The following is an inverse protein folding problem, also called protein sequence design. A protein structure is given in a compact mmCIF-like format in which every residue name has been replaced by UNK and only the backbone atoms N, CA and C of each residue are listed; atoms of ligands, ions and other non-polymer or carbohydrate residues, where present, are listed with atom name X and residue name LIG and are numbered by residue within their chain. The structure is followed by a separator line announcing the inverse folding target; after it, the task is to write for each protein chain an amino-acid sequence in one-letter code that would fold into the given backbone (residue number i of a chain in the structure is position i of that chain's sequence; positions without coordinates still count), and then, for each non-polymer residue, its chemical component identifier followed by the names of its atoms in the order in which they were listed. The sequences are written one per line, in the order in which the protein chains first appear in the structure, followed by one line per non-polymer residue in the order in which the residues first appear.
data_IF_907139498450
#
_entry.id   IF_907139498450
#
_cell.length_a   1.000
_cell.length_b   1.000
_cell.length_c   1.000
_cell.angle_alpha   90.00
_cell.angle_beta   90.00
_cell.angle_gamma   90.00
#
_symmetry.space_group_name_H-M   'P 1'
#
loop_
_entity.id
_entity.type
_entity.pdbx_description
1 polymer ?
#
# COMPACT_ATOMS: atom_id res chain seq x y z
N UNK A 1 -13.17 -33.23 24.26
CA UNK A 1 -14.17 -33.82 23.83
C UNK A 1 -14.54 -34.44 25.41
N UNK A 2 -15.86 -34.46 25.49
CA UNK A 2 -16.32 -35.14 26.88
C UNK A 2 -17.37 -36.07 26.26
N UNK A 3 -17.02 -37.45 26.68
CA UNK A 3 -18.17 -38.23 26.39
C UNK A 3 -18.37 -38.81 27.87
N UNK A 4 -19.93 -39.17 27.25
CA UNK A 4 -20.97 -39.86 28.41
C UNK A 4 -21.73 -41.02 27.88
N UNK A 5 -21.81 -41.96 28.70
CA UNK A 5 -22.26 -42.97 28.30
C UNK A 5 -23.33 -43.42 30.15
N UNK A 6 -24.49 -43.74 29.54
CA UNK A 6 -25.63 -44.49 31.14
C UNK A 6 -25.63 -45.70 30.77
N UNK A 7 -25.15 -46.26 31.28
CA UNK A 7 -25.76 -47.77 31.84
C UNK A 7 -26.66 -48.25 32.95
N UNK A 8 -27.86 -48.34 33.38
CA UNK A 8 -28.89 -48.72 34.15
C UNK A 8 -29.03 -47.96 34.96
N UNK A 9 -28.91 -46.26 34.73
CA UNK A 9 -29.33 -45.34 35.27
C UNK A 9 -28.16 -44.68 36.02
N UNK A 10 -27.01 -45.38 35.71
CA UNK A 10 -25.97 -44.93 36.04
C UNK A 10 -24.76 -44.22 35.03
N UNK A 11 -24.56 -42.49 35.05
CA UNK A 11 -23.99 -41.80 34.09
C UNK A 11 -22.61 -41.77 34.38
N UNK A 12 -21.62 -42.15 33.70
CA UNK A 12 -20.44 -41.88 33.72
C UNK A 12 -20.03 -41.15 32.73
N UNK A 13 -18.89 -39.78 33.58
CA UNK A 13 -18.52 -38.47 32.34
C UNK A 13 -16.97 -39.11 32.36
N UNK A 14 -16.21 -39.03 31.24
CA UNK A 14 -15.07 -39.05 30.91
C UNK A 14 -14.76 -38.25 29.98
N UNK A 15 -13.81 -37.55 30.29
CA UNK A 15 -12.79 -36.17 29.61
C UNK A 15 -11.66 -37.61 28.41
N UNK A 16 -11.91 -37.45 27.36
CA UNK A 16 -11.12 -37.74 26.46
C UNK A 16 -10.47 -36.43 26.01
N UNK A 17 -8.65 -36.46 25.98
CA UNK A 17 -8.10 -35.40 25.27
C UNK A 17 -7.33 -35.88 24.28
N UNK A 18 -7.88 -35.84 22.86
CA UNK A 18 -7.28 -36.20 21.86
C UNK A 18 -6.30 -35.31 21.34
N UNK A 19 -5.66 -35.29 21.31
CA UNK A 19 -4.34 -34.42 20.49
C UNK A 19 -4.00 -35.09 19.13
N UNK A 20 -4.93 -34.18 18.12
CA UNK A 20 -4.31 -34.10 16.82
C UNK A 20 -3.14 -33.62 16.14
N UNK A 21 -2.25 -34.63 16.10
CA UNK A 21 -1.25 -33.75 15.12
C UNK A 21 -1.57 -33.52 14.00
N UNK A 22 -0.85 -32.41 13.70
CA UNK A 22 -0.73 -31.40 12.35
C UNK A 22 -0.76 -32.40 10.84
N UNK A 23 -1.37 -32.47 9.80
CA UNK A 23 -1.41 -33.18 9.16
C UNK A 23 -0.01 -32.91 8.15
N UNK A 24 0.77 -33.98 7.95
CA UNK A 24 2.36 -33.33 7.37
C UNK A 24 1.46 -33.76 5.75
N UNK A 25 2.09 -32.49 4.88
CA UNK A 25 1.67 -32.59 3.89
C UNK A 25 2.58 -33.72 2.89
N UNK A 26 2.45 -34.54 1.87
CA UNK A 26 3.15 -34.85 1.31
C UNK A 26 4.00 -33.86 -0.05
N UNK A 27 5.21 -34.32 -0.58
CA UNK A 27 5.75 -33.33 -1.37
C UNK A 27 4.87 -32.55 -2.74
N UNK A 28 4.03 -33.56 -3.12
CA UNK A 28 2.94 -33.02 -4.74
C UNK A 28 2.10 -31.25 -3.67
N UNK A 29 1.76 -32.14 -2.43
CA UNK A 29 0.93 -31.11 -1.44
C UNK A 29 1.02 -29.75 -1.04
N UNK A 30 2.70 -29.70 -0.54
CA UNK A 30 3.77 -29.06 -0.69
C UNK A 30 3.64 -27.79 -1.31
N UNK A 31 4.27 -28.60 -2.76
CA UNK A 31 4.48 -27.86 -3.87
C UNK A 31 3.13 -27.15 -4.47
N UNK A 32 1.76 -27.81 -4.17
CA UNK A 32 0.76 -26.96 -4.95
C UNK A 32 0.45 -26.34 -4.02
N UNK A 33 0.60 -26.50 -2.28
CA UNK A 33 0.31 -25.08 -1.50
C UNK A 33 1.39 -23.67 -1.66
N UNK A 34 2.16 -24.23 -1.66
CA UNK A 34 3.31 -23.06 -2.43
C UNK A 34 3.04 -22.38 -3.31
N UNK A 35 2.54 -22.96 -4.48
CA UNK A 35 2.09 -22.47 -5.59
C UNK A 35 0.85 -21.59 -5.62
N UNK A 36 -0.28 -21.55 -4.66
CA UNK A 36 -1.07 -21.04 -4.50
C UNK A 36 -1.13 -20.04 -3.27
N UNK A 37 -0.41 -20.40 -2.12
CA UNK A 37 0.35 -18.99 -1.46
C UNK A 37 0.74 -18.01 -2.32
N UNK A 38 1.70 -18.09 -3.36
CA UNK A 38 2.79 -17.43 -3.89
C UNK A 38 1.66 -16.47 -5.25
N UNK A 39 0.26 -17.24 -5.56
CA UNK A 39 -0.48 -16.41 -6.05
C UNK A 39 -1.49 -15.56 -5.56
N UNK A 40 -1.59 -16.01 -4.32
CA UNK A 40 -2.70 -15.28 -3.13
C UNK A 40 -1.80 -13.85 -2.67
N UNK A 41 -0.29 -14.13 -2.75
CA UNK A 41 0.64 -12.80 -2.73
C UNK A 41 0.60 -12.14 -3.70
N UNK A 42 0.65 -12.60 -4.63
CA UNK A 42 0.21 -11.81 -6.10
C UNK A 42 -0.58 -11.02 -6.76
N UNK A 43 -1.41 -12.06 -5.64
CA UNK A 43 -2.75 -10.90 -5.71
C UNK A 43 -2.96 -10.26 -4.77
N UNK A 44 -2.82 -10.09 -3.68
CA UNK A 44 -2.88 -9.10 -2.69
C UNK A 44 -1.59 -7.88 -2.20
N UNK A 45 -0.38 -8.32 -3.29
CA UNK A 45 0.87 -7.35 -2.42
C UNK A 45 0.51 -5.97 -3.16
N UNK A 46 -0.21 -5.75 -4.04
CA UNK A 46 0.05 -4.26 -4.92
C UNK A 46 -1.05 -3.62 -3.90
N UNK A 47 -1.88 -3.94 -3.17
CA UNK A 47 -2.81 -3.01 -2.13
C UNK A 47 -3.69 -2.58 -3.23
N UNK A 48 -3.84 -0.77 -3.25
CA UNK A 48 -4.50 0.09 -3.58
C UNK A 48 -4.12 0.60 -4.88
N UNK A 49 -2.31 -0.09 -4.67
CA UNK A 49 -1.49 0.50 -6.16
C UNK A 49 -1.82 -0.16 -7.33
N UNK A 50 -2.04 0.68 -8.47
CA UNK A 50 -2.21 0.09 -10.01
C UNK A 50 -1.46 -1.23 -10.38
N UNK A 51 -0.04 -1.20 -9.77
CA UNK A 51 0.51 -2.46 -9.93
C UNK A 51 1.65 -2.12 -9.28
N UNK A 52 2.61 -2.96 -8.99
CA UNK A 52 3.97 -3.03 -8.76
C UNK A 52 5.13 -1.94 -8.87
N UNK A 53 4.91 -1.18 -10.21
CA UNK A 53 5.89 -0.80 -10.53
C UNK A 53 5.42 1.01 -10.59
N UNK A 54 4.21 1.21 -10.23
CA UNK A 54 3.80 2.20 -9.38
C UNK A 54 3.21 2.33 -8.24
N UNK A 55 3.88 2.11 -7.58
CA UNK A 55 3.76 1.72 -6.05
C UNK A 55 3.80 3.66 -5.18
N UNK A 56 3.19 3.58 -5.05
CA UNK A 56 2.91 5.14 -4.70
C UNK A 56 1.90 5.67 -3.10
N UNK A 57 0.93 4.01 -2.87
CA UNK A 57 0.14 3.88 -1.63
C UNK A 57 0.64 2.62 -1.36
N UNK A 58 0.53 2.62 0.71
CA UNK A 58 1.14 1.66 1.05
C UNK A 58 0.72 0.09 0.77
N UNK A 59 1.24 -0.71 0.77
CA UNK A 59 0.97 -2.32 0.17
C UNK A 59 0.50 -2.79 1.04
N UNK A 60 -0.57 -4.53 0.97
CA UNK A 60 -0.46 -5.15 1.39
C UNK A 60 0.22 -6.36 1.82
N UNK A 61 0.39 -6.39 2.85
CA UNK A 61 1.34 -7.47 3.35
C UNK A 61 0.40 -8.54 4.28
N UNK A 62 -0.70 -9.15 3.53
CA UNK A 62 -0.80 -10.93 4.34
C UNK A 62 0.10 -11.44 5.55
N UNK A 63 -0.63 -11.90 6.48
CA UNK A 63 0.21 -12.59 7.24
C UNK A 63 0.37 -13.98 7.50
N UNK A 64 -0.92 -14.64 6.53
CA UNK A 64 -1.43 -15.83 6.74
C UNK A 64 -1.90 -16.21 5.45
N UNK A 65 -2.33 -17.77 5.21
CA UNK A 65 -2.94 -17.76 4.26
C UNK A 65 -4.04 -18.28 4.54
N UNK A 66 -5.61 -18.17 4.04
CA UNK A 66 -6.64 -18.37 4.43
C UNK A 66 -7.01 -19.68 4.47
N UNK A 67 -7.34 -20.62 5.32
CA UNK A 67 -7.79 -21.64 5.56
C UNK A 67 -6.73 -23.03 5.79
N UNK A 68 -5.33 -22.15 5.46
CA UNK A 68 -4.13 -23.74 6.32
C UNK A 68 -3.20 -22.75 6.71
N UNK A 69 -2.39 -24.03 7.72
CA UNK A 69 -1.57 -22.91 9.20
C UNK A 69 -0.42 -23.00 8.00
N UNK A 70 -0.38 -21.47 7.45
CA UNK A 70 0.92 -20.72 6.94
C UNK A 70 1.09 -19.80 7.41
N UNK A 71 2.11 -19.27 7.62
CA UNK A 71 2.35 -17.95 8.40
C UNK A 71 3.31 -17.28 6.99
N UNK A 72 3.44 -16.02 6.85
CA UNK A 72 3.61 -15.06 6.23
C UNK A 72 4.10 -13.88 7.03
N UNK A 73 5.93 -14.22 7.30
CA UNK A 73 6.59 -12.61 7.41
C UNK A 73 7.28 -11.84 6.31
N UNK A 74 7.00 -10.52 6.44
CA UNK A 74 7.30 -9.56 5.51
C UNK A 74 9.25 -8.99 5.68
N UNK A 75 9.81 -8.56 4.48
CA UNK A 75 11.27 -8.75 5.11
C UNK A 75 11.36 -7.62 3.84
N UNK A 76 11.41 -6.22 4.01
CA UNK A 76 11.57 -5.71 3.14
C UNK A 76 12.90 -4.98 2.77
N UNK A 77 13.54 -4.74 1.82
CA UNK A 77 15.22 -4.67 1.50
C UNK A 77 15.71 -3.38 2.20
N UNK A 78 14.58 -2.31 2.26
CA UNK A 78 15.52 -1.24 2.97
C UNK A 78 13.97 -1.05 4.13
N UNK A 79 14.12 -0.52 4.91
CA UNK A 79 12.95 0.04 5.98
C UNK A 79 12.82 0.93 5.74
N UNK A 80 13.63 1.91 5.91
CA UNK A 80 13.35 3.33 5.67
C UNK A 80 12.47 3.95 4.61
N UNK A 81 12.26 3.15 3.32
CA UNK A 81 11.65 3.20 2.11
C UNK A 81 10.23 2.08 2.15
N UNK A 82 10.25 1.21 2.69
CA UNK A 82 8.97 0.36 3.37
C UNK A 82 8.96 -0.35 4.46
N UNK A 83 8.02 0.35 5.39
CA UNK A 83 7.80 -1.01 6.75
C UNK A 83 7.81 -2.11 6.57
N UNK A 84 7.71 -2.96 8.03
CA UNK A 84 7.37 -3.99 7.62
C UNK A 84 5.78 -4.43 7.86
N UNK A 85 5.16 -3.37 7.99
CA UNK A 85 3.44 -3.41 7.86
C UNK A 85 2.87 -2.94 6.70
N UNK A 86 3.98 -2.86 5.16
CA UNK A 86 3.59 -2.80 4.23
C UNK A 86 3.65 -1.05 4.24
N UNK A 87 3.37 0.14 5.05
CA UNK A 87 3.49 1.10 5.02
C UNK A 87 4.60 1.67 4.06
N UNK A 88 4.57 2.90 3.47
CA UNK A 88 5.51 3.58 2.76
C UNK A 88 6.01 4.37 3.90
N UNK A 89 7.64 4.58 3.45
CA UNK A 89 8.38 5.32 4.40
C UNK A 89 8.20 7.29 4.32
N UNK A 90 9.30 7.81 4.64
CA UNK A 90 9.33 9.47 3.82
C UNK A 90 10.14 9.07 2.87
N UNK A 91 9.25 9.56 1.87
CA UNK A 91 10.14 9.05 0.51
C UNK A 91 10.28 10.82 -0.03
N UNK A 92 10.11 11.66 0.26
CA UNK A 92 10.61 12.61 0.09
C UNK A 92 12.21 13.15 -0.12
N UNK A 93 12.91 12.12 0.58
CA UNK A 93 14.49 12.39 1.01
C UNK A 93 14.68 11.80 -0.09
N UNK A 94 14.51 11.24 -1.37
CA UNK A 94 14.48 10.05 -2.45
C UNK A 94 14.53 11.09 -3.53
N UNK A 95 15.10 10.63 -4.66
CA UNK A 95 15.34 10.79 -5.65
C UNK A 95 14.04 9.65 -6.29
N UNK A 96 13.18 9.63 -6.68
CA UNK A 96 12.14 8.84 -7.47
C UNK A 96 12.07 9.13 -8.86
N UNK A 97 11.93 7.60 -9.62
CA UNK A 97 11.33 6.68 -9.31
C UNK A 97 12.28 5.97 -8.21
N UNK A 98 12.17 4.76 -7.54
CA UNK A 98 13.31 4.04 -6.67
C UNK A 98 13.42 2.65 -6.63
N UNK A 99 13.67 1.93 -7.37
CA UNK A 99 13.58 0.37 -7.35
C UNK A 99 13.92 -0.19 -5.94
N UNK A 100 13.09 -1.12 -5.56
CA UNK A 100 13.45 -1.82 -4.38
C UNK A 100 12.82 -3.22 -3.99
N UNK A 101 13.28 -4.65 -3.40
CA UNK A 101 12.38 -5.62 -3.53
C UNK A 101 12.00 -5.65 -1.58
N UNK A 102 11.21 -6.93 -1.49
CA UNK A 102 10.08 -7.26 -0.64
C UNK A 102 10.52 -8.78 -0.66
N UNK A 103 10.49 -9.06 0.60
CA UNK A 103 10.60 -10.92 0.32
C UNK A 103 9.44 -11.23 1.55
N UNK A 104 8.43 -12.32 0.97
CA UNK A 104 7.38 -12.94 2.06
C UNK A 104 8.92 -13.85 2.13
N UNK A 105 8.43 -14.64 3.66
CA UNK A 105 9.18 -15.40 4.29
C UNK A 105 8.02 -16.58 4.31
N UNK A 106 7.73 -17.57 3.55
CA UNK A 106 6.45 -18.63 4.12
C UNK A 106 6.79 -19.64 4.97
N UNK A 107 5.78 -19.59 6.34
CA UNK A 107 6.36 -20.45 7.50
C UNK A 107 5.13 -21.73 7.43
N UNK A 108 5.49 -22.87 6.92
CA UNK A 108 4.68 -23.68 7.37
C UNK A 108 5.42 -25.00 7.07
N UNK A 109 4.79 -25.70 8.29
CA UNK A 109 5.39 -27.03 8.80
C UNK A 109 6.97 -26.92 9.47
N UNK A 110 6.83 -25.78 10.06
CA UNK A 110 8.49 -25.65 10.60
C UNK A 110 9.78 -25.28 9.38
N UNK A 111 9.06 -25.28 8.39
CA UNK A 111 9.88 -25.27 7.05
C UNK A 111 9.50 -24.08 6.76
N UNK A 112 10.78 -22.48 5.88
CA UNK A 112 10.66 -21.70 5.29
C UNK A 112 11.23 -21.47 4.30
N UNK A 113 10.14 -20.95 3.21
CA UNK A 113 10.09 -20.62 1.77
C UNK A 113 10.55 -19.17 1.76
N UNK A 114 11.19 -18.84 0.97
CA UNK A 114 11.66 -17.40 0.63
C UNK A 114 10.54 -16.62 -0.98
N UNK A 115 10.53 -16.02 -1.06
CA UNK A 115 9.44 -15.60 -2.06
C UNK A 115 9.61 -14.13 -2.16
N UNK A 116 10.55 -13.58 -2.98
CA UNK A 116 10.48 -12.15 -3.57
C UNK A 116 10.26 -11.26 -4.37
N UNK A 117 9.93 -10.07 -4.07
CA UNK A 117 8.87 -9.21 -5.18
C UNK A 117 10.12 -7.55 -5.45
N UNK A 118 10.39 -7.64 -6.96
CA UNK A 118 10.85 -6.04 -6.89
C UNK A 118 9.67 -4.93 -7.24
N UNK A 119 9.82 -3.98 -6.62
CA UNK A 119 8.96 -2.97 -6.04
C UNK A 119 9.49 -1.38 -7.00
N UNK A 120 8.88 -0.45 -7.45
CA UNK A 120 9.06 0.61 -8.36
C UNK A 120 8.17 1.53 -7.14
N UNK A 121 9.10 2.03 -6.16
CA UNK A 121 8.33 3.38 -5.77
C UNK A 121 8.25 4.86 -6.24
N UNK A 122 7.42 5.06 -6.71
CA UNK A 122 6.88 6.36 -7.09
C UNK A 122 6.49 7.60 -6.27
N UNK A 123 6.95 8.46 -7.37
CA UNK A 123 6.21 9.78 -6.64
C UNK A 123 4.30 9.56 -6.52
N UNK A 124 3.85 10.51 -5.08
CA UNK A 124 2.39 10.13 -4.70
C UNK A 124 1.94 10.72 -5.75
N UNK A 125 0.88 10.40 -6.32
CA UNK A 125 -0.11 11.07 -6.90
C UNK A 125 -0.40 12.03 -6.31
N UNK A 126 -0.19 13.58 -6.68
CA UNK A 126 -0.34 15.24 -6.57
C UNK A 126 -2.17 15.37 -6.31
N UNK A 127 -2.76 15.67 -5.15
CA UNK A 127 -3.96 15.76 -4.87
C UNK A 127 -4.50 16.65 -6.08
N UNK A 128 -5.76 16.90 -6.45
CA UNK A 128 -6.10 17.51 -7.40
C UNK A 128 -5.73 19.42 -6.90
N UNK A 129 -5.97 19.35 -5.34
CA UNK A 129 -5.48 20.56 -5.33
C UNK A 129 -3.92 20.69 -4.88
N UNK A 130 -3.04 19.85 -4.95
CA UNK A 130 -1.71 20.45 -5.13
C UNK A 130 -1.40 20.64 -6.71
N UNK A 131 -2.09 19.57 -7.47
CA UNK A 131 -1.91 20.29 -9.37
C UNK A 131 -2.81 21.54 -9.26
N UNK A 132 -3.58 21.92 -8.53
CA UNK A 132 -3.99 23.25 -8.73
C UNK A 132 -3.83 24.54 -8.75
N UNK A 133 -2.77 24.06 -7.31
CA UNK A 133 -1.68 25.34 -6.63
C UNK A 133 -0.77 25.39 -7.50
N UNK A 134 0.22 24.06 -8.61
CA UNK A 134 0.93 24.32 -9.12
C UNK A 134 0.85 25.04 -10.69
N UNK A 135 -0.42 24.82 -10.92
CA UNK A 135 -0.83 25.15 -12.71
C UNK A 135 -1.81 26.60 -12.42
N UNK A 136 -1.70 27.28 -10.68
CA UNK A 136 -2.00 28.72 -10.40
C UNK A 136 -0.79 28.95 -10.47
N UNK A 137 0.05 28.78 -9.15
CA UNK A 137 1.96 29.61 -9.60
C UNK A 137 2.19 29.42 -11.14
N UNK A 138 2.25 28.02 -11.82
CA UNK A 138 2.96 28.68 -13.40
C UNK A 138 1.96 29.56 -14.27
N UNK A 139 1.00 29.81 -14.21
CA UNK A 139 0.44 30.45 -14.59
C UNK A 139 0.61 32.01 -14.45
N UNK A 140 0.63 32.24 -12.57
CA UNK A 140 1.64 33.39 -12.51
C UNK A 140 2.85 33.97 -12.91
N UNK A 141 3.46 33.29 -12.76
CA UNK A 141 4.80 33.22 -12.88
C UNK A 141 4.94 33.36 -14.55
N UNK A 142 4.32 33.05 -15.67
CA UNK A 142 4.07 33.14 -17.05
C UNK A 142 3.56 34.94 -16.99
N UNK A 143 2.85 35.18 -16.39
CA UNK A 143 2.23 36.64 -16.66
C UNK A 143 3.24 37.66 -15.48
N UNK A 144 3.96 37.03 -15.18
CA UNK A 144 4.93 38.21 -14.12
C UNK A 144 6.04 38.54 -15.32
N UNK A 145 6.54 36.80 -16.47
CA UNK A 145 7.58 37.46 -18.00
C UNK A 145 7.24 38.47 -18.23
N UNK A 146 6.06 39.24 -18.28
CA UNK A 146 5.99 40.24 -19.45
C UNK A 146 5.97 41.64 -18.73
N UNK A 147 7.05 42.36 -19.38
CA UNK A 147 7.59 43.64 -19.11
C UNK A 147 6.77 44.51 -18.59
N UNK A 148 6.44 45.51 -17.20
CA UNK A 148 6.84 46.75 -17.27
C UNK A 148 5.20 47.40 -17.58
N UNK A 149 4.30 48.32 -16.54
CA UNK A 149 3.40 49.22 -16.66
C UNK A 149 2.28 48.75 -16.50
N UNK A 150 1.65 47.41 -16.92
CA UNK A 150 0.45 46.93 -16.72
C UNK A 150 -0.05 45.54 -17.18
N UNK A 151 0.30 44.93 -15.81
CA UNK A 151 -0.26 43.53 -15.85
C UNK A 151 -0.87 42.93 -16.33
N UNK A 152 -1.11 41.97 -17.55
CA UNK A 152 -2.40 41.84 -17.69
C UNK A 152 -2.12 40.10 -17.76
N UNK A 153 -2.94 39.33 -16.50
CA UNK A 153 -3.01 38.05 -15.90
C UNK A 153 -3.85 37.40 -16.92
N UNK A 154 -3.43 36.50 -17.98
CA UNK A 154 -4.17 35.68 -18.59
C UNK A 154 -4.38 34.38 -17.81
N UNK A 155 -5.09 34.28 -17.03
CA UNK A 155 -5.51 33.14 -16.37
C UNK A 155 -6.55 32.46 -17.11
N UNK A 156 -6.18 30.93 -16.75
CA UNK A 156 -7.12 29.70 -18.07
C UNK A 156 -8.65 29.60 -17.20
N UNK A 157 -9.48 29.68 -17.94
CA UNK A 157 -10.97 29.35 -17.60
C UNK A 157 -10.96 27.70 -17.10
N UNK A 158 -10.23 27.18 -17.19
CA UNK A 158 -9.96 25.93 -16.47
C UNK A 158 -8.88 25.34 -15.71
N UNK A 159 -9.19 24.52 -14.97
CA UNK A 159 -7.77 23.95 -14.43
C UNK A 159 -8.57 22.32 -14.22
N UNK A 160 -7.39 21.53 -14.20
CA UNK A 160 -7.61 20.09 -14.36
C UNK A 160 -9.16 19.40 -14.84
N UNK A 161 -9.68 20.31 -15.77
CA UNK A 161 -11.24 19.99 -16.38
C UNK A 161 -12.17 20.82 -15.57
N UNK A 162 -12.21 21.52 -14.34
CA UNK A 162 -12.72 21.94 -13.70
C UNK A 162 -12.69 23.42 -13.97
N UNK A 163 -14.22 24.41 -14.46
CA UNK A 163 -13.90 25.53 -14.44
C UNK A 163 -13.96 26.44 -13.17
N UNK A 164 -12.91 27.57 -13.24
CA UNK A 164 -12.11 28.25 -12.42
C UNK A 164 -12.96 29.50 -12.36
N UNK A 165 -13.88 30.04 -11.49
CA UNK A 165 -13.78 31.55 -11.24
C UNK A 165 -12.78 32.17 -10.04
N UNK A 166 -12.05 32.80 -11.00
CA UNK A 166 -10.63 33.99 -10.26
C UNK A 166 -11.58 35.13 -9.39
N UNK A 167 -11.20 35.18 -8.17
CA UNK A 167 -11.71 36.33 -7.63
C UNK A 167 -10.06 37.04 -7.00
N UNK A 168 -10.10 38.29 -7.33
CA UNK A 168 -8.78 39.06 -6.98
C UNK A 168 -9.48 40.04 -6.05
N UNK A 169 -8.75 40.23 -4.90
CA UNK A 169 -8.76 41.20 -3.40
C UNK A 169 -7.76 42.38 -3.49
N UNK A 170 -8.25 43.40 -4.16
CA UNK A 170 -7.26 44.74 -4.03
C UNK A 170 -6.98 44.90 -2.27
N UNK A 171 -5.80 45.03 -1.65
CA UNK A 171 -5.09 45.05 -0.87
C UNK A 171 -4.74 46.87 -1.04
N UNK A 172 -5.38 47.90 -0.10
CA UNK A 172 -5.42 49.03 -0.50
C UNK A 172 -3.76 49.79 0.47
N UNK A 173 -3.31 49.06 0.72
CA UNK A 173 -1.54 49.30 1.44
C UNK A 173 -0.18 48.51 0.60
N UNK A 174 0.11 49.97 -0.19
CA UNK A 174 1.56 49.40 -0.77
C UNK A 174 1.83 47.96 -1.63
N UNK A 175 1.38 47.96 -2.69
CA UNK A 175 1.71 47.49 -3.95
C UNK A 175 1.66 45.79 -3.89
N UNK A 176 1.00 45.53 -3.09
CA UNK A 176 1.12 43.60 -2.61
C UNK A 176 -0.33 43.62 -3.79
N UNK A 177 -0.32 42.91 -4.49
CA UNK A 177 -1.33 42.16 -5.26
C UNK A 177 -1.55 40.90 -4.63
N UNK A 178 -2.51 40.25 -3.76
CA UNK A 178 -2.66 38.92 -3.36
C UNK A 178 -3.91 38.40 -3.97
N UNK A 179 -3.57 37.09 -4.95
CA UNK A 179 -4.56 36.71 -5.51
C UNK A 179 -4.99 35.22 -5.17
#
# INVERSE_FOLDING_TARGET
MQVSAEIEGVTEEKSLTITVEPRKYSRSEREALMRDVKAYIDACLQGDNSDLQHVNRPLFFPSDFPGENVTIEWQPEDYNLIRQDGSLGELSAYQLPIKTKVTAVIIYDQEKEFYSKEICLTAPEKSDEEVLDEQIREAVQAADQGSSEKLTLHLPDSVGGRVVEWKYQKQSQAGTILL
#
